data_IF_256043674263
#
_entry.id   IF_256043674263
#
_cell.length_a   1.000
_cell.length_b   1.000
_cell.length_c   1.000
_cell.angle_alpha   90.00
_cell.angle_beta   90.00
_cell.angle_gamma   90.00
#
_symmetry.space_group_name_H-M   'P 1'
#
loop_
_entity.id
_entity.type
_entity.pdbx_description
1 polymer ?
#
# COMPACT_ATOMS: atom_id res chain seq x y z
N UNK A 1 14.12 16.10 -9.33
CA UNK A 1 13.95 15.08 -10.33
C UNK A 1 13.36 15.74 -11.50
N UNK A 2 13.97 14.88 -12.50
CA UNK A 2 13.55 16.32 -14.29
C UNK A 2 12.91 15.24 -14.56
N UNK A 3 12.42 14.03 -14.06
CA UNK A 3 10.70 13.33 -14.69
C UNK A 3 9.73 14.71 -14.17
N UNK A 4 9.82 14.78 -13.16
CA UNK A 4 8.42 15.96 -12.82
C UNK A 4 8.62 17.33 -13.79
N UNK A 5 9.61 17.79 -14.25
CA UNK A 5 9.46 19.11 -14.91
C UNK A 5 9.29 18.51 -16.58
N UNK A 6 8.51 17.19 -16.99
CA UNK A 6 8.34 16.86 -18.05
C UNK A 6 7.14 16.31 -18.14
N UNK A 7 6.29 16.59 -16.79
CA UNK A 7 5.19 16.29 -16.43
C UNK A 7 3.72 16.64 -17.43
N UNK A 8 3.11 16.05 -17.95
CA UNK A 8 1.65 16.66 -18.54
C UNK A 8 0.60 17.10 -16.89
N UNK A 9 -0.03 18.49 -17.31
CA UNK A 9 -1.19 18.23 -15.63
C UNK A 9 -2.02 16.81 -16.01
N UNK A 10 -2.65 16.50 -16.48
CA UNK A 10 -3.11 15.08 -16.59
C UNK A 10 -2.43 13.66 -15.72
N UNK A 11 -0.71 13.69 -16.19
CA UNK A 11 0.41 12.92 -15.48
C UNK A 11 -0.13 13.03 -13.98
N UNK A 12 0.49 14.41 -13.64
CA UNK A 12 -0.01 15.01 -12.80
C UNK A 12 -0.97 14.53 -11.49
N UNK A 13 -1.91 14.87 -12.17
CA UNK A 13 -3.61 14.76 -11.62
C UNK A 13 -3.20 13.13 -11.12
N UNK A 14 -2.88 12.41 -12.44
CA UNK A 14 -3.22 10.60 -12.36
C UNK A 14 -2.34 9.95 -10.96
N UNK A 15 -1.07 10.70 -10.79
CA UNK A 15 -0.39 10.22 -10.07
C UNK A 15 -0.60 10.91 -8.21
N UNK A 16 -1.59 11.69 -8.56
CA UNK A 16 -2.32 12.86 -7.13
C UNK A 16 -3.22 11.81 -6.75
N UNK A 17 -4.24 11.23 -7.51
CA UNK A 17 -5.97 10.97 -7.64
C UNK A 17 -5.11 8.67 -7.34
N UNK A 18 -3.77 8.84 -7.32
CA UNK A 18 -3.48 7.08 -7.36
C UNK A 18 -2.59 7.12 -6.08
N UNK A 19 -2.20 8.11 -5.64
CA UNK A 19 -1.12 8.21 -4.40
C UNK A 19 -1.99 7.29 -3.23
N UNK A 20 -2.89 7.92 -2.84
CA UNK A 20 -3.72 7.04 -1.94
C UNK A 20 -3.74 5.99 -1.47
N UNK A 21 -3.78 5.27 -2.82
CA UNK A 21 -3.69 3.61 -2.99
C UNK A 21 -2.32 3.20 -2.58
N UNK A 22 -1.01 3.50 -2.60
CA UNK A 22 0.07 3.11 -2.41
C UNK A 22 0.62 3.10 -0.73
N UNK A 23 0.44 2.03 -0.81
CA UNK A 23 0.98 0.76 0.95
C UNK A 23 2.45 0.92 0.86
N UNK A 24 3.46 1.79 0.70
CA UNK A 24 4.64 1.55 0.60
C UNK A 24 5.52 1.17 -0.92
N UNK A 25 5.84 -0.13 -1.26
CA UNK A 25 6.40 -0.40 -2.54
C UNK A 25 5.61 -1.50 -3.06
N UNK A 26 3.96 -1.25 -2.75
CA UNK A 26 2.67 -2.10 -3.02
C UNK A 26 1.69 -1.28 -3.86
N UNK A 27 0.80 -1.64 -4.70
CA UNK A 27 -0.72 -0.80 -4.35
C UNK A 27 -1.58 -2.40 -4.33
N UNK A 28 -2.23 -2.40 -3.31
CA UNK A 28 -3.00 -3.49 -3.47
C UNK A 28 -3.80 -3.72 -4.53
N UNK A 29 -4.45 -4.71 -5.33
CA UNK A 29 -5.45 -5.20 -5.63
C UNK A 29 -6.84 -5.51 -5.03
N UNK A 30 -7.35 -4.42 -4.04
CA UNK A 30 -8.06 -4.82 -3.28
C UNK A 30 -9.02 -3.25 -3.39
N UNK A 31 -11.09 -3.97 -2.70
CA UNK A 31 -11.98 -2.81 -2.64
C UNK A 31 -11.76 -1.72 -3.71
N UNK A 32 -11.95 -0.74 -3.33
CA UNK A 32 -11.89 0.60 -4.59
C UNK A 32 -10.61 0.27 -5.61
N UNK A 33 -9.44 -0.25 -5.89
CA UNK A 33 -8.58 -0.42 -6.77
C UNK A 33 -8.93 -1.59 -7.65
N UNK A 34 -9.41 -2.67 -6.99
CA UNK A 34 -10.05 -3.33 -7.62
C UNK A 34 -11.29 -3.03 -8.75
N UNK A 35 -12.15 -2.35 -7.92
CA UNK A 35 -13.75 -1.68 -8.56
C UNK A 35 -13.32 -1.16 -9.76
N UNK A 36 -12.29 -0.09 -9.61
CA UNK A 36 -12.03 1.48 -10.27
C UNK A 36 -10.95 0.01 -11.45
N UNK A 37 -11.02 -1.22 -11.67
CA UNK A 37 -9.79 -1.83 -12.66
C UNK A 37 -10.60 -2.19 -14.16
N UNK A 38 -12.08 -1.63 -14.20
CA UNK A 38 -12.40 -1.96 -15.01
C UNK A 38 -12.67 -0.87 -16.28
N UNK A 39 -13.01 0.13 -15.52
CA UNK A 39 -12.51 1.29 -16.38
C UNK A 39 -10.82 2.04 -15.83
N UNK A 40 -10.47 1.64 -15.66
CA UNK A 40 -9.04 2.04 -14.81
C UNK A 40 -7.76 1.41 -15.32
N UNK A 41 -8.09 0.17 -15.76
CA UNK A 41 -6.88 0.28 -16.27
C UNK A 41 -6.01 0.75 -17.50
N UNK A 42 -6.92 1.63 -18.30
CA UNK A 42 -5.78 2.35 -18.70
C UNK A 42 -4.84 3.73 -17.69
N UNK A 43 -5.54 4.09 -16.59
CA UNK A 43 -5.08 4.53 -15.97
C UNK A 43 -3.79 3.96 -15.13
N UNK A 44 -3.53 2.82 -14.38
CA UNK A 44 -2.73 1.52 -14.66
C UNK A 44 -1.58 1.71 -15.68
N UNK A 45 -2.33 1.33 -16.97
CA UNK A 45 -0.98 1.44 -17.73
C UNK A 45 -0.33 2.75 -18.29
N UNK A 46 -0.95 3.90 -18.11
CA UNK A 46 -0.10 4.70 -17.59
C UNK A 46 1.05 4.89 -17.00
N UNK A 47 0.36 4.78 -15.63
CA UNK A 47 1.24 4.60 -14.50
C UNK A 47 2.97 3.59 -14.89
N UNK A 48 2.48 2.59 -15.53
CA UNK A 48 3.11 1.92 -16.07
C UNK A 48 4.06 2.31 -17.09
N UNK A 49 3.66 2.84 -17.94
CA UNK A 49 4.18 3.89 -19.47
C UNK A 49 5.32 4.68 -18.77
N UNK A 50 4.84 5.55 -17.46
CA UNK A 50 5.35 6.62 -16.54
C UNK A 50 6.87 5.90 -16.03
N UNK A 51 6.76 4.65 -15.54
CA UNK A 51 7.41 3.64 -15.43
C UNK A 51 7.51 3.94 -13.37
N UNK A 52 6.27 4.25 -12.74
CA UNK A 52 5.68 4.64 -11.76
C UNK A 52 5.94 3.11 -10.94
N UNK A 53 5.08 2.52 -11.94
CA UNK A 53 4.46 0.59 -11.41
C UNK A 53 4.60 -0.31 -12.07
N UNK A 54 4.87 -1.59 -12.11
CA UNK A 54 4.67 -2.55 -12.65
C UNK A 54 3.92 -3.82 -12.54
N UNK A 55 3.43 -4.62 -13.06
CA UNK A 55 2.88 -5.68 -13.16
C UNK A 55 0.88 -5.60 -13.45
N UNK A 56 0.73 -4.29 -14.39
CA UNK A 56 -0.50 -4.32 -15.02
C UNK A 56 -1.02 -5.02 -16.21
N UNK A 57 -1.96 -5.70 -16.26
CA UNK A 57 -2.25 -6.83 -17.60
C UNK A 57 -1.27 -8.27 -16.77
N UNK A 58 -0.45 -8.17 -15.94
CA UNK A 58 -0.17 -9.27 -15.61
C UNK A 58 -0.99 -10.06 -14.62
N UNK A 59 -1.30 -11.69 -15.25
CA UNK A 59 -2.18 -12.09 -14.30
C UNK A 59 -1.04 -12.94 -12.92
N UNK A 60 -0.88 -12.54 -11.71
CA UNK A 60 -0.15 -13.51 -10.77
C UNK A 60 0.52 -13.18 -10.12
N UNK A 61 1.55 -11.46 -10.77
CA UNK A 61 2.38 -10.79 -10.02
C UNK A 61 1.09 -10.67 -7.79
N UNK A 62 2.58 -11.25 -6.98
CA UNK A 62 2.09 -11.78 -5.80
C UNK A 62 3.16 -10.89 -4.91
N UNK A 63 2.64 -9.92 -3.99
CA UNK A 63 3.66 -9.07 -3.18
C UNK A 63 3.75 -10.56 -2.20
N UNK A 64 5.13 -10.98 -1.91
CA UNK A 64 5.60 -12.10 -0.69
C UNK A 64 6.36 -11.28 0.03
N UNK A 65 5.88 -11.43 1.44
CA UNK A 65 6.66 -10.80 2.82
C UNK A 65 7.00 -11.68 4.24
N UNK A 66 8.13 -12.05 4.37
CA UNK A 66 8.39 -12.97 5.39
C UNK A 66 8.40 -11.92 6.87
N UNK A 67 8.64 -12.17 7.43
CA UNK A 67 8.42 -11.65 9.48
C UNK A 67 9.94 -11.37 9.48
N UNK A 68 9.97 -9.91 10.40
CA UNK A 68 11.29 -9.83 10.53
C UNK A 68 11.85 -10.13 12.00
N UNK A 69 11.24 -11.18 12.64
CA UNK A 69 10.76 -11.63 14.16
C UNK A 69 11.88 -12.87 13.95
N UNK A 70 12.47 -13.32 15.11
CA UNK A 70 13.27 -14.57 14.80
C UNK A 70 12.31 -15.47 15.46
N UNK A 71 11.38 -15.32 16.16
CA UNK A 71 10.49 -16.08 16.95
C UNK A 71 9.19 -15.71 16.82
N UNK A 72 8.52 -15.08 15.32
CA UNK A 72 7.45 -14.24 15.18
C UNK A 72 7.16 -13.46 14.46
N UNK A 73 6.25 -13.66 13.42
CA UNK A 73 6.21 -12.77 12.29
C UNK A 73 5.46 -11.30 12.81
N UNK A 74 6.24 -9.98 12.22
CA UNK A 74 5.44 -8.80 12.29
C UNK A 74 5.74 -8.50 11.18
N UNK A 75 5.09 -7.26 10.60
CA UNK A 75 5.13 -6.53 9.51
C UNK A 75 4.55 -5.46 9.40
N UNK A 76 4.41 -3.96 9.41
CA UNK A 76 3.52 -3.19 9.46
C UNK A 76 3.87 -2.81 7.92
N UNK A 77 2.71 -3.01 6.89
CA UNK A 77 2.20 -2.45 5.48
C UNK A 77 2.16 -0.54 5.77
N UNK A 78 2.56 0.28 5.36
CA UNK A 78 1.92 1.49 5.78
C UNK A 78 2.12 2.30 4.82
N UNK A 79 1.36 3.67 4.74
CA UNK A 79 1.40 5.06 3.50
C UNK A 79 0.89 6.14 4.99
N UNK A 80 1.70 6.73 4.87
CA UNK A 80 2.56 7.88 5.59
C UNK A 80 2.11 7.75 7.28
N UNK A 81 1.02 8.18 7.43
CA UNK A 81 0.50 8.17 9.15
C UNK A 81 -0.45 7.13 9.65
N UNK A 82 -0.53 5.98 8.61
CA UNK A 82 -1.30 4.80 8.20
C UNK A 82 -1.21 3.61 8.48
N UNK A 83 -1.32 2.78 8.91
CA UNK A 83 -0.43 0.89 7.97
C UNK A 83 -1.50 -0.56 9.05
N UNK A 84 -1.36 -0.96 8.04
CA UNK A 84 -1.80 -2.17 8.52
C UNK A 84 -0.98 -3.13 9.77
N UNK A 85 -0.58 -3.24 10.78
CA UNK A 85 0.12 -4.49 11.60
C UNK A 85 -0.53 -5.55 11.51
N UNK A 86 0.82 -6.57 11.44
CA UNK A 86 0.34 -8.10 10.53
C UNK A 86 1.53 -8.90 11.62
N UNK A 87 0.57 -9.67 12.27
CA UNK A 87 0.86 -10.44 13.71
C UNK A 87 0.93 -12.11 13.41
N UNK A 88 2.08 -13.07 13.63
CA UNK A 88 1.47 -14.62 13.86
C UNK A 88 2.80 -15.08 14.50
N UNK A 89 2.33 -16.26 15.31
CA UNK A 89 3.09 -16.85 15.97
C UNK A 89 4.00 -17.56 15.57
N UNK A 90 4.12 -18.16 14.32
CA UNK A 90 5.02 -18.99 13.09
C UNK A 90 5.42 -17.45 12.17
N UNK A 91 7.05 -17.42 12.67
CA UNK A 91 7.98 -16.62 11.91
C UNK A 91 8.30 -17.15 10.62
N UNK A 92 7.78 -18.30 10.19
CA UNK A 92 8.68 -18.63 8.57
C UNK A 92 6.87 -18.72 7.90
N UNK A 93 5.50 -17.75 8.18
CA UNK A 93 4.55 -17.37 7.72
C UNK A 93 4.90 -16.49 6.32
N UNK A 94 4.20 -16.48 5.18
CA UNK A 94 4.73 -15.95 4.41
C UNK A 94 2.91 -14.86 4.31
N UNK A 95 3.23 -14.13 3.87
CA UNK A 95 2.21 -13.07 3.72
C UNK A 95 2.32 -13.03 1.69
N UNK A 96 1.10 -13.20 1.27
CA UNK A 96 0.80 -13.40 0.26
C UNK A 96 -0.52 -12.21 -0.24
N UNK A 97 0.15 -11.09 -1.88
CA UNK A 97 -0.72 -10.31 -1.24
C UNK A 97 -1.11 -9.88 -3.16
N UNK A 98 -2.55 -9.42 -3.76
CA UNK A 98 -2.35 -9.32 -5.35
C UNK A 98 -2.23 -7.93 -5.20
N UNK A 99 -1.04 -7.27 -5.86
CA UNK A 99 -0.57 -6.35 -5.89
C UNK A 99 0.10 -5.57 -7.44
N UNK A 100 0.09 -4.11 -7.56
CA UNK A 100 0.64 -3.40 -8.30
C UNK A 100 2.26 -3.18 -7.56
N UNK A 101 3.36 -3.58 -8.47
CA UNK A 101 4.53 -3.06 -7.72
C UNK A 101 4.97 -1.89 -8.02
N UNK A 102 4.86 -1.02 -7.06
CA UNK A 102 5.77 0.40 -7.09
C UNK A 102 7.07 0.17 -7.22
N UNK A 103 7.92 1.21 -8.36
CA UNK A 103 8.84 0.91 -8.98
C UNK A 103 9.80 1.93 -8.00
N UNK A 104 11.08 1.71 -8.13
CA UNK A 104 12.40 3.03 -7.40
C UNK A 104 11.81 4.19 -7.74
N UNK A 105 11.26 4.20 -9.51
CA UNK A 105 11.06 5.95 -9.42
C UNK A 105 9.67 6.23 -8.70
N UNK A 106 8.52 5.13 -9.22
CA UNK A 106 7.53 5.87 -8.28
C UNK A 106 7.05 5.76 -7.16
N UNK A 107 8.11 5.24 -6.31
CA UNK A 107 8.37 5.50 -4.58
C UNK A 107 8.99 7.01 -4.38
N UNK A 108 9.71 7.38 -5.15
CA UNK A 108 10.11 8.76 -4.74
C UNK A 108 8.81 9.73 -5.40
N UNK A 109 8.27 9.46 -6.46
CA UNK A 109 6.78 10.16 -6.59
C UNK A 109 5.77 10.53 -5.90
N UNK A 110 5.67 9.44 -5.61
CA UNK A 110 4.02 9.06 -5.10
C UNK A 110 4.27 9.41 -3.50
N UNK A 111 5.50 9.93 -2.47
CA UNK A 111 5.62 10.37 -1.56
C UNK A 111 5.91 11.66 -2.01
N UNK A 112 6.01 12.36 -2.84
CA UNK A 112 5.70 13.85 -3.01
C UNK A 112 4.22 14.15 -2.46
N UNK A 113 3.00 13.63 -2.97
CA UNK A 113 1.47 13.98 -2.79
C UNK A 113 1.44 14.36 -1.39
N UNK A 114 1.11 15.19 -0.87
CA UNK A 114 1.05 15.15 0.64
C UNK A 114 -0.91 14.52 1.36
N UNK A 115 -0.86 13.40 0.64
CA UNK A 115 -2.76 12.38 0.62
C UNK A 115 -2.47 11.47 1.55
N UNK A 116 -3.35 11.43 2.22
CA UNK A 116 -3.70 10.44 3.66
C UNK A 116 -3.74 9.26 2.52
N UNK A 117 -3.25 8.08 2.92
CA UNK A 117 -4.06 6.64 2.34
C UNK A 117 -5.67 6.45 2.18
N UNK A 118 -6.27 5.59 1.68
CA UNK A 118 -7.41 5.16 1.00
C UNK A 118 -7.86 4.54 2.20
N UNK A 119 -8.94 5.20 3.03
CA UNK A 119 -9.20 3.94 4.20
C UNK A 119 -9.77 2.53 3.87
N UNK A 120 -10.83 2.53 2.57
CA UNK A 120 -10.97 1.64 2.29
C UNK A 120 -10.35 0.92 1.63
N UNK A 121 -9.35 0.84 0.72
CA UNK A 121 -8.30 -0.10 0.22
C UNK A 121 -7.16 -0.03 1.34
N UNK A 122 -7.11 0.76 2.64
CA UNK A 122 -6.55 0.03 3.69
C UNK A 122 -7.04 -0.88 4.52
N UNK A 123 -8.47 -1.01 4.70
CA UNK A 123 -9.47 -2.09 5.43
C UNK A 123 -9.61 -3.56 4.48
N UNK A 124 -9.34 -2.76 3.28
CA UNK A 124 -9.79 -4.08 2.19
C UNK A 124 -8.50 -5.08 2.39
N UNK A 125 -7.27 -4.21 2.52
CA UNK A 125 -6.06 -5.02 2.27
C UNK A 125 -5.70 -5.53 3.62
N UNK A 126 -6.04 -5.26 4.98
CA UNK A 126 -6.54 -5.61 6.26
C UNK A 126 -7.25 -6.90 6.37
N UNK A 127 -8.44 -6.73 5.72
CA UNK A 127 -8.97 -8.16 5.61
C UNK A 127 -8.61 -9.41 4.87
N UNK A 128 -8.13 -8.81 3.84
CA UNK A 128 -7.17 -9.92 2.77
C UNK A 128 -6.06 -10.43 3.46
N UNK A 129 -5.52 -9.63 4.29
CA UNK A 129 -4.10 -10.37 5.31
C UNK A 129 -4.82 -11.27 6.66
N UNK A 130 -6.15 -10.95 6.52
CA UNK A 130 -6.66 -11.46 7.93
C UNK A 130 -7.25 -13.01 7.54
N UNK A 131 -7.73 -12.73 6.11
CA UNK A 131 -7.99 -13.88 5.80
C UNK A 131 -7.07 -15.14 5.59
N UNK A 132 -5.82 -14.58 5.58
CA UNK A 132 -4.50 -15.60 5.45
C UNK A 132 -3.98 -16.05 6.80
N UNK A 133 -4.82 -16.01 7.93
CA UNK A 133 -4.60 -16.14 9.17
C UNK A 133 -4.05 -15.47 9.73
N UNK A 134 -3.35 -14.43 9.40
CA UNK A 134 -2.73 -13.27 10.50
C UNK A 134 -3.57 -12.44 11.80
N UNK A 135 -2.79 -11.92 12.52
CA UNK A 135 -3.56 -11.32 13.67
C UNK A 135 -3.63 -9.49 13.01
N UNK A 136 -4.59 -9.02 12.56
CA UNK A 136 -3.98 -7.40 12.15
C UNK A 136 -5.13 -6.36 12.89
N UNK A 137 -4.29 -5.06 12.66
CA UNK A 137 -4.26 -4.20 13.76
C UNK A 137 -4.60 -2.91 12.15
N UNK A 138 -5.02 -2.34 12.39
CA UNK A 138 -4.85 -0.81 11.88
C UNK A 138 -4.26 0.59 12.96
N UNK A 139 -3.17 0.54 12.25
CA UNK A 139 -2.13 1.51 12.98
C UNK A 139 -1.99 2.72 12.84
N UNK A 140 -1.95 4.11 13.85
CA UNK A 140 -1.86 5.17 13.66
C UNK A 140 -0.12 5.22 13.73
N UNK A 141 0.51 6.14 12.45
CA UNK A 141 2.43 6.37 12.17
C UNK A 141 2.36 7.69 13.15
N UNK A 142 3.51 8.06 13.21
CA UNK A 142 4.37 9.62 13.41
C UNK A 142 5.97 9.36 12.93
N UNK A 143 6.16 10.30 11.97
CA UNK A 143 7.44 10.56 12.00
C UNK A 143 8.44 10.63 12.61
N UNK A 144 9.10 9.83 13.31
CA UNK A 144 10.42 10.06 14.34
C UNK A 144 11.10 11.65 14.04
N UNK A 145 10.64 12.14 15.40
CA UNK A 145 11.95 13.76 15.30
C UNK A 145 13.26 13.41 15.36
N UNK A 146 13.70 13.89 14.34
CA UNK A 146 15.07 14.18 13.33
C UNK A 146 15.38 12.72 12.56
N UNK A 147 15.07 11.62 12.50
CA UNK A 147 14.86 10.58 11.68
C UNK A 147 13.59 10.71 10.09
N UNK A 148 14.09 11.28 9.37
CA UNK A 148 13.24 11.26 8.34
C UNK A 148 12.68 9.68 7.47
N UNK A 149 11.87 9.32 7.35
CA UNK A 149 11.25 8.39 6.74
C UNK A 149 11.32 7.10 7.96
N UNK A 150 11.39 7.58 9.43
CA UNK A 150 11.30 6.62 9.99
C UNK A 150 10.01 6.46 10.80
N UNK A 151 9.20 5.97 11.43
CA UNK A 151 7.40 6.20 11.57
C UNK A 151 7.69 5.04 12.80
N UNK A 152 7.23 5.81 13.96
CA UNK A 152 6.46 5.30 15.17
C UNK A 152 5.50 5.01 15.19
N UNK A 153 4.98 4.02 15.75
CA UNK A 153 3.32 3.35 16.23
C UNK A 153 2.93 4.48 17.05
N UNK A 154 1.99 5.30 17.07
CA UNK A 154 1.15 5.73 18.29
C UNK A 154 0.40 5.31 18.37
N UNK A 155 -0.51 4.49 17.82
CA UNK A 155 -2.03 3.92 18.25
C UNK A 155 -1.91 2.32 17.67
N UNK A 156 -2.91 1.62 17.94
CA UNK A 156 -3.45 0.30 17.53
C UNK A 156 -4.18 0.12 18.04
N UNK A 157 -5.29 -0.36 16.89
CA UNK A 157 -6.53 -0.73 16.79
C UNK A 157 -7.12 -2.20 15.66
N UNK A 158 -7.46 -3.11 16.82
CA UNK A 158 -7.99 -4.37 16.12
C UNK A 158 -9.13 -3.94 14.94
N UNK A 159 -8.67 -4.45 13.83
CA UNK A 159 -9.64 -5.00 12.71
C UNK A 159 -11.11 -5.05 13.09
N UNK A 160 -11.70 -4.28 12.75
CA UNK A 160 -12.97 -4.60 13.45
C UNK A 160 -13.58 -5.97 12.94
N UNK A 161 -14.79 -6.45 12.83
CA UNK A 161 -15.45 -7.96 12.79
C UNK A 161 -16.43 -7.55 11.82
N UNK A 162 -16.56 -6.61 11.58
CA UNK A 162 -17.98 -6.22 10.25
C UNK A 162 -17.25 -5.42 9.54
N UNK A 163 -17.44 -5.31 8.04
CA UNK A 163 -17.22 -3.73 6.95
C UNK A 163 -17.42 -2.50 7.26
N UNK A 164 -16.78 -1.61 7.10
CA UNK A 164 -17.20 -0.15 7.41
C UNK A 164 -18.49 0.11 6.81
N UNK A 165 -19.57 1.12 7.87
CA UNK A 165 -20.51 1.57 7.59
C UNK A 165 -20.07 2.19 6.12
N UNK A 166 -21.11 2.09 5.12
CA UNK A 166 -21.74 2.70 4.23
C UNK A 166 -21.94 3.94 4.09
#
# INVERSE_FOLDING_TARGET
>A
LDFLKNLSIEEARAIEDFSPFVLGAIVPRYGPVEEKAEPGIAHLLMLQELGLISGVGGTGLQFTASGGGASSYFRILFSRRRGIALRHSDAGKVLHLNTYRVTPLGSQVFTLPKVEPDEECLFATARACQSQGFSVSIVDLQEAPGQPGTFLMTSETPLPDSPLPQ
#
